data_IF_757034550351
#
_entry.id   IF_757034550351
#
_cell.length_a   1.000
_cell.length_b   1.000
_cell.length_c   1.000
_cell.angle_alpha   90.00
_cell.angle_beta   90.00
_cell.angle_gamma   90.00
#
_symmetry.space_group_name_H-M   'P 1'
#
loop_
_entity.id
_entity.type
_entity.pdbx_description
1 polymer ?
#
# COMPACT_ATOMS: atom_id res chain seq x y z
N UNK A 1 129.00 -1.09 14.26
CA UNK A 1 127.87 -0.25 15.53
C UNK A 1 127.53 0.53 14.40
N UNK A 2 127.92 1.16 13.23
CA UNK A 2 126.81 1.87 12.38
C UNK A 2 125.92 1.26 11.62
N UNK A 3 125.66 -0.35 11.43
CA UNK A 3 124.60 -0.72 10.79
C UNK A 3 123.57 -1.18 11.85
N UNK A 4 123.69 -1.47 12.57
CA UNK A 4 122.77 -1.70 14.27
C UNK A 4 122.12 -0.61 14.67
N UNK A 5 122.57 0.98 14.41
CA UNK A 5 121.56 2.36 14.65
C UNK A 5 120.86 2.41 12.87
N UNK A 6 121.45 2.16 12.19
CA UNK A 6 120.96 2.55 11.01
C UNK A 6 119.03 1.06 10.63
N UNK A 7 119.56 -0.32 11.46
CA UNK A 7 118.86 -1.15 11.70
C UNK A 7 117.56 -0.64 12.54
N UNK A 8 117.96 0.51 13.61
CA UNK A 8 116.64 0.65 14.84
C UNK A 8 116.74 1.53 14.54
N UNK A 9 116.50 2.40 13.41
CA UNK A 9 116.44 3.65 12.81
C UNK A 9 115.44 3.73 11.57
N UNK A 10 115.06 2.70 11.09
CA UNK A 10 114.67 2.11 10.19
C UNK A 10 113.32 1.19 10.88
N UNK A 11 113.61 0.58 11.77
CA UNK A 11 111.97 -0.16 12.32
C UNK A 11 111.63 0.98 13.35
N UNK A 12 111.86 2.11 13.81
CA UNK A 12 111.31 3.05 14.33
C UNK A 12 110.30 4.01 13.22
N UNK A 13 110.95 4.23 11.77
CA UNK A 13 110.13 4.89 11.09
C UNK A 13 109.08 3.56 10.47
N UNK A 14 109.86 2.66 10.49
CA UNK A 14 108.48 1.65 9.94
C UNK A 14 107.18 1.90 10.69
N UNK A 15 107.46 1.40 12.17
CA UNK A 15 106.67 1.47 13.41
C UNK A 15 105.74 2.68 13.25
N UNK A 16 106.72 3.83 13.05
CA UNK A 16 105.79 5.44 13.10
C UNK A 16 104.75 5.58 11.70
N UNK A 17 105.36 5.16 10.32
CA UNK A 17 104.38 4.72 9.44
C UNK A 17 103.61 3.70 9.18
N UNK A 18 103.97 2.93 9.81
CA UNK A 18 103.02 1.72 10.12
C UNK A 18 101.50 2.14 11.21
N UNK A 19 102.10 3.13 12.17
CA UNK A 19 101.19 3.53 12.81
C UNK A 19 99.98 4.37 12.68
N UNK A 20 100.57 5.09 11.56
CA UNK A 20 99.94 6.54 10.89
C UNK A 20 99.12 5.64 10.31
N UNK A 21 99.38 4.97 8.89
CA UNK A 21 98.50 4.27 7.55
C UNK A 21 97.02 3.21 8.73
N UNK A 22 97.60 2.82 9.93
CA UNK A 22 96.28 2.18 10.79
C UNK A 22 95.60 3.21 11.07
N UNK A 23 96.03 4.32 11.59
CA UNK A 23 94.67 5.17 11.99
C UNK A 23 94.37 5.81 11.20
N UNK A 24 95.05 6.07 9.82
CA UNK A 24 94.05 6.57 8.63
C UNK A 24 92.94 6.05 8.08
N UNK A 25 93.08 4.53 8.38
CA UNK A 25 92.13 2.70 7.78
C UNK A 25 91.38 3.09 8.89
N UNK A 26 91.46 2.90 10.55
CA UNK A 26 90.58 3.00 11.36
C UNK A 26 89.61 4.25 10.90
N UNK A 27 89.88 5.40 11.32
CA UNK A 27 88.98 6.93 10.74
C UNK A 27 88.36 6.73 9.79
N UNK A 28 88.94 5.93 8.26
CA UNK A 28 87.90 5.99 7.15
C UNK A 28 86.88 5.00 7.64
N UNK A 29 87.25 3.74 8.12
CA UNK A 29 86.27 3.01 8.54
C UNK A 29 84.99 3.10 9.49
N UNK A 30 85.59 4.12 10.29
CA UNK A 30 84.36 4.61 11.12
C UNK A 30 83.75 5.93 10.79
N UNK A 31 84.55 6.26 9.70
CA UNK A 31 83.35 7.40 9.16
C UNK A 31 82.65 6.83 8.08
N UNK A 32 83.05 6.19 7.19
CA UNK A 32 81.99 5.00 6.36
C UNK A 32 80.80 4.14 7.01
N UNK A 33 81.21 3.82 8.65
CA UNK A 33 80.29 3.10 9.30
C UNK A 33 79.21 4.23 9.86
N UNK A 34 79.68 5.63 10.21
CA UNK A 34 79.00 6.93 10.69
C UNK A 34 78.15 6.90 9.31
N UNK A 35 78.90 7.11 8.38
CA UNK A 35 77.42 7.61 7.08
C UNK A 35 76.78 6.58 6.68
N UNK A 36 76.86 5.34 6.60
CA UNK A 36 76.28 4.13 6.29
C UNK A 36 75.05 4.25 7.58
N UNK A 37 75.03 4.15 8.75
CA UNK A 37 74.00 4.72 9.88
C UNK A 37 73.11 5.74 9.83
N UNK A 38 73.83 6.65 9.41
CA UNK A 38 73.44 8.22 9.23
C UNK A 38 72.34 7.85 7.83
N UNK A 39 72.55 7.23 6.92
CA UNK A 39 72.12 7.21 4.90
C UNK A 39 70.70 5.67 5.94
N UNK A 40 71.00 4.86 6.76
CA UNK A 40 70.16 3.93 7.17
C UNK A 40 68.67 4.50 8.04
N UNK A 41 68.90 5.40 9.04
CA UNK A 41 68.18 6.29 10.12
C UNK A 41 67.53 6.90 8.72
N UNK A 42 68.09 8.15 7.62
CA UNK A 42 67.45 8.89 7.15
C UNK A 42 66.30 7.77 5.94
N UNK A 43 66.94 6.92 5.22
CA UNK A 43 65.84 6.25 4.85
C UNK A 43 64.89 4.96 5.37
N UNK A 44 65.29 5.15 6.43
CA UNK A 44 64.19 4.53 7.91
C UNK A 44 62.93 6.23 7.94
N UNK A 45 63.63 7.21 7.78
CA UNK A 45 62.60 8.04 8.55
C UNK A 45 61.64 8.65 7.18
N UNK A 46 62.56 8.36 5.95
CA UNK A 46 61.59 8.60 4.96
C UNK A 46 60.65 7.65 4.33
N UNK A 47 60.94 6.72 4.39
CA UNK A 47 59.81 5.26 4.32
C UNK A 47 58.72 5.35 5.39
N UNK A 48 59.07 5.39 6.52
CA UNK A 48 58.17 6.04 7.71
C UNK A 48 57.11 6.95 7.56
N UNK A 49 57.69 8.14 7.03
CA UNK A 49 56.93 9.94 6.45
C UNK A 49 56.06 8.77 5.00
N UNK A 50 56.69 8.39 4.59
CA UNK A 50 55.65 7.49 3.13
C UNK A 50 54.89 7.00 3.45
N UNK A 51 54.84 5.89 4.55
CA UNK A 51 54.24 5.15 5.13
C UNK A 51 53.06 6.02 5.75
N UNK A 52 52.85 7.21 6.42
CA UNK A 52 52.46 7.80 7.11
C UNK A 52 51.53 8.48 6.20
N UNK A 53 52.04 8.91 5.33
CA UNK A 53 51.27 9.49 4.21
C UNK A 53 50.59 8.58 3.57
N UNK A 54 50.54 7.79 2.57
CA UNK A 54 50.05 6.55 2.05
C UNK A 54 48.89 5.93 2.48
N UNK A 55 49.04 5.87 4.66
CA UNK A 55 48.06 4.91 5.13
C UNK A 55 47.15 6.50 5.47
N UNK A 56 47.46 7.50 5.53
CA UNK A 56 46.36 8.66 5.64
C UNK A 56 45.25 8.90 4.62
N UNK A 57 46.28 8.42 3.02
CA UNK A 57 45.66 9.01 2.02
C UNK A 57 44.96 7.08 1.85
N UNK A 58 45.26 6.04 2.22
CA UNK A 58 43.90 5.17 2.28
C UNK A 58 42.87 5.30 2.90
N UNK A 59 43.09 5.63 3.85
CA UNK A 59 41.97 6.29 5.11
C UNK A 59 41.28 7.53 4.53
N UNK A 60 41.19 8.13 3.94
CA UNK A 60 40.84 9.39 3.14
C UNK A 60 39.93 9.00 2.09
N UNK A 61 40.69 7.65 1.21
CA UNK A 61 40.05 6.85 -0.02
C UNK A 61 38.85 6.64 0.56
N UNK A 62 39.04 5.71 1.75
CA UNK A 62 37.85 4.92 2.05
C UNK A 62 36.86 5.69 2.97
N UNK A 63 37.22 7.02 3.31
CA UNK A 63 36.09 7.73 4.28
C UNK A 63 35.39 8.13 2.80
N UNK A 64 35.96 8.92 1.74
CA UNK A 64 35.37 9.54 0.80
C UNK A 64 34.25 7.97 -0.43
N UNK A 65 34.59 6.93 -0.05
CA UNK A 65 34.47 5.93 -0.51
C UNK A 65 32.72 5.83 -0.35
N UNK A 66 33.05 5.45 1.37
CA UNK A 66 32.01 5.28 2.47
C UNK A 66 31.01 6.28 2.54
N UNK A 67 31.23 7.55 2.40
CA UNK A 67 30.11 8.72 2.64
C UNK A 67 29.65 8.57 1.23
N UNK A 68 30.03 8.31 0.01
CA UNK A 68 29.61 8.55 -1.77
C UNK A 68 28.64 7.38 -1.51
N UNK A 69 29.28 5.98 -1.16
CA UNK A 69 27.80 5.19 -0.60
C UNK A 69 26.84 5.16 -0.06
N UNK A 70 27.06 5.99 1.36
CA UNK A 70 26.34 6.30 2.22
C UNK A 70 25.19 7.21 1.50
N UNK A 71 25.81 8.83 0.36
CA UNK A 71 24.88 9.55 0.00
C UNK A 71 24.13 8.81 -0.97
N UNK A 72 24.64 7.93 -1.78
CA UNK A 72 23.58 6.46 -2.83
C UNK A 72 22.86 6.14 -2.27
N UNK A 73 23.10 5.45 -0.70
CA UNK A 73 21.82 4.46 -0.66
C UNK A 73 21.01 5.78 0.25
N UNK A 74 21.13 6.68 0.66
CA UNK A 74 20.21 8.09 1.33
C UNK A 74 19.60 8.38 0.66
N UNK A 75 19.96 8.57 -0.93
CA UNK A 75 18.86 9.06 -2.03
C UNK A 75 18.40 7.81 -2.52
N UNK A 76 18.79 6.29 -2.66
CA UNK A 76 17.56 5.73 -3.34
C UNK A 76 16.94 5.19 -2.45
N UNK A 77 16.57 5.39 -1.08
CA UNK A 77 15.73 5.21 -0.04
C UNK A 77 14.79 6.70 0.10
N UNK A 78 15.27 7.83 0.04
CA UNK A 78 14.67 8.73 -0.61
C UNK A 78 13.58 8.97 -1.79
N UNK A 79 13.97 8.48 -2.58
CA UNK A 79 13.34 7.80 -3.75
C UNK A 79 12.34 7.33 -3.87
N UNK A 80 12.97 6.13 -2.89
CA UNK A 80 11.88 4.71 -2.84
C UNK A 80 10.91 5.33 -1.97
N UNK A 81 10.70 6.25 -0.70
CA UNK A 81 9.34 6.73 -0.09
C UNK A 81 9.19 8.11 -0.77
N UNK A 82 9.87 8.92 -1.65
CA UNK A 82 8.75 9.63 -2.57
C UNK A 82 7.84 8.98 -3.51
N UNK A 83 8.17 7.60 -4.09
CA UNK A 83 7.53 7.04 -4.96
C UNK A 83 6.07 6.10 -4.45
N UNK A 84 6.78 5.61 -2.88
CA UNK A 84 5.43 4.96 -2.34
C UNK A 84 4.92 6.02 -1.75
N UNK A 85 4.99 7.60 -1.26
CA UNK A 85 4.08 8.56 -1.02
C UNK A 85 3.10 8.97 -1.60
N UNK A 86 3.67 9.59 -3.35
CA UNK A 86 2.97 9.66 -4.14
C UNK A 86 1.79 8.75 -4.60
N UNK A 87 2.10 7.48 -4.93
CA UNK A 87 1.43 6.39 -4.87
C UNK A 87 -0.03 6.03 -4.22
N UNK A 88 0.39 6.33 -2.51
CA UNK A 88 -0.59 6.65 -1.21
C UNK A 88 -1.37 7.80 -1.77
N UNK A 89 -0.71 8.60 -2.36
CA UNK A 89 -0.98 10.16 -2.51
C UNK A 89 -2.90 10.09 -3.26
N UNK A 90 -2.04 9.04 -4.60
CA UNK A 90 -2.78 8.85 -5.37
C UNK A 90 -4.28 8.03 -4.99
N UNK A 91 -3.77 6.66 -4.60
CA UNK A 91 -5.03 6.31 -4.26
C UNK A 91 -5.79 6.40 -3.16
N UNK A 92 -5.30 7.66 -2.08
CA UNK A 92 -6.42 8.26 -1.35
C UNK A 92 -7.52 9.35 -1.90
N UNK A 93 -6.76 10.07 -2.50
CA UNK A 93 -7.43 10.89 -3.91
C UNK A 93 -8.43 9.95 -4.72
N UNK A 94 -8.37 8.78 -5.04
CA UNK A 94 -9.06 7.55 -5.48
C UNK A 94 -9.60 7.60 -4.93
N UNK A 95 -9.97 6.69 -3.23
CA UNK A 95 -10.70 6.78 -2.69
C UNK A 95 -11.46 7.46 -2.32
N UNK A 96 -11.25 8.88 -1.70
CA UNK A 96 -11.90 10.49 -1.75
C UNK A 96 -13.09 10.43 -2.30
N UNK A 97 -12.62 10.25 -3.40
CA UNK A 97 -13.57 10.18 -4.86
C UNK A 97 -14.43 8.96 -5.00
N UNK A 98 -14.21 8.13 -4.51
CA UNK A 98 -15.44 6.93 -4.06
C UNK A 98 -15.94 6.65 -3.18
N UNK A 99 -15.56 7.72 -2.11
CA UNK A 99 -16.58 8.12 -0.87
C UNK A 99 -17.52 8.95 -1.39
N UNK A 100 -17.23 10.21 -2.01
CA UNK A 100 -17.69 11.23 -2.58
C UNK A 100 -19.14 10.28 -3.39
N UNK A 101 -18.76 9.65 -3.84
CA UNK A 101 -19.61 9.09 -4.81
C UNK A 101 -20.81 8.20 -4.15
N UNK A 102 -20.33 7.04 -2.91
CA UNK A 102 -21.00 6.61 -1.89
C UNK A 102 -22.00 7.10 -1.23
N UNK A 103 -21.78 8.27 -1.02
CA UNK A 103 -22.19 9.46 -0.28
C UNK A 103 -23.55 10.13 -0.96
N UNK A 104 -23.21 10.62 -2.67
CA UNK A 104 -24.11 10.96 -3.00
C UNK A 104 -25.18 9.68 -2.95
N UNK A 105 -24.76 8.57 -3.74
CA UNK A 105 -25.64 7.26 -4.18
C UNK A 105 -26.34 7.43 -2.98
N UNK A 106 -25.88 7.42 -1.31
CA UNK A 106 -26.69 7.05 0.17
C UNK A 106 -27.72 8.15 0.06
N UNK A 107 -27.58 9.36 -0.62
CA UNK A 107 -28.34 10.47 -0.30
C UNK A 107 -29.82 10.43 -1.56
N UNK A 108 -29.15 9.71 -2.34
CA UNK A 108 -30.12 9.59 -3.52
C UNK A 108 -31.11 8.42 -3.03
N UNK A 109 -30.44 7.05 -3.03
CA UNK A 109 -31.33 5.98 -2.65
C UNK A 109 -32.18 6.27 -0.90
N UNK A 110 -31.82 7.17 -0.05
CA UNK A 110 -32.49 7.77 0.60
C UNK A 110 -33.44 8.53 0.28
N UNK A 111 -33.53 9.51 -0.84
CA UNK A 111 -34.78 10.07 -1.02
C UNK A 111 -35.60 9.30 -1.56
N UNK A 112 -35.30 8.54 -2.47
CA UNK A 112 -36.38 7.24 -3.40
C UNK A 112 -36.96 6.74 -2.64
N UNK A 113 -36.02 6.15 -1.13
CA UNK A 113 -36.81 5.94 0.17
C UNK A 113 -37.85 6.68 0.71
N UNK A 114 -38.02 7.62 0.90
CA UNK A 114 -38.66 8.74 1.24
C UNK A 114 -40.29 9.15 0.08
N UNK A 115 -39.83 8.98 -0.93
CA UNK A 115 -40.66 9.00 -2.27
C UNK A 115 -41.76 7.79 -2.26
N UNK A 116 -40.52 6.10 -2.18
CA UNK A 116 -41.66 4.85 -2.30
C UNK A 116 -42.69 5.33 -0.75
N UNK A 117 -42.34 5.65 0.10
CA UNK A 117 -42.54 5.18 1.36
C UNK A 117 -43.83 6.58 1.21
N UNK A 118 -43.94 7.28 1.01
CA UNK A 118 -45.24 8.11 0.00
C UNK A 118 -46.21 7.53 -0.32
N UNK A 119 -45.56 6.93 -1.47
CA UNK A 119 -46.13 6.56 -2.41
C UNK A 119 -47.32 5.35 -1.77
N UNK A 120 -46.32 4.50 -1.00
CA UNK A 120 -47.16 3.53 -0.28
C UNK A 120 -48.32 3.67 0.34
N UNK A 121 -48.17 5.47 1.25
CA UNK A 121 -48.91 5.28 2.22
C UNK A 121 -50.33 5.88 1.42
N UNK A 122 -50.01 6.57 0.16
CA UNK A 122 -51.19 7.22 -0.56
C UNK A 122 -52.13 6.22 -1.47
N UNK A 123 -51.06 5.17 -1.39
CA UNK A 123 -51.93 3.84 -2.43
C UNK A 123 -52.85 3.08 -1.25
N UNK A 124 -52.12 3.22 -0.42
CA UNK A 124 -52.56 2.70 1.15
C UNK A 124 -54.44 3.66 1.16
N UNK A 125 -53.80 4.87 1.68
CA UNK A 125 -55.29 5.58 1.65
C UNK A 125 -56.69 5.64 0.68
N UNK A 126 -55.73 5.67 -1.01
CA UNK A 126 -56.33 5.02 -2.22
C UNK A 126 -57.59 3.72 -1.98
N UNK A 127 -56.91 2.67 -1.41
CA UNK A 127 -57.42 1.33 -1.38
C UNK A 127 -58.53 1.62 -0.17
N UNK A 128 -58.52 2.13 0.66
CA UNK A 128 -59.49 2.57 1.65
C UNK A 128 -60.20 3.37 1.44
N UNK A 129 -60.47 4.30 0.65
CA UNK A 129 -61.10 5.55 -0.25
C UNK A 129 -62.31 4.19 -1.46
N UNK A 130 -61.17 3.69 -1.81
CA UNK A 130 -61.91 2.70 -2.91
C UNK A 130 -62.90 1.86 -2.16
N UNK A 131 -62.83 1.28 -0.96
CA UNK A 131 -63.08 -0.28 -0.33
C UNK A 131 -64.06 0.58 0.15
N UNK A 132 -64.58 2.14 0.67
CA UNK A 132 -65.54 2.35 1.44
C UNK A 132 -66.50 2.92 0.56
N UNK A 133 -65.82 3.23 -0.88
CA UNK A 133 -66.80 3.82 -2.02
C UNK A 133 -67.59 2.43 -2.22
N UNK A 134 -66.95 1.16 -2.51
CA UNK A 134 -67.64 -0.19 -2.51
C UNK A 134 -68.13 -0.34 -1.98
N UNK A 135 -68.11 -0.38 -0.43
CA UNK A 135 -69.09 -0.26 0.52
C UNK A 135 -70.20 0.35 0.43
N UNK A 136 -69.90 2.02 -0.07
CA UNK A 136 -71.45 2.70 -0.20
C UNK A 136 -72.12 2.41 -1.21
N UNK A 137 -71.79 1.98 -2.38
CA UNK A 137 -72.80 2.00 -3.96
C UNK A 137 -73.24 0.07 -3.11
N UNK A 138 -72.55 -0.63 -2.67
CA UNK A 138 -73.53 -1.97 -2.31
C UNK A 138 -74.26 -1.56 -1.67
N UNK A 139 -74.62 -0.87 -0.57
CA UNK A 139 -75.49 0.21 0.32
C UNK A 139 -76.50 0.47 -0.62
N UNK A 140 -76.09 1.86 -1.36
CA UNK A 140 -77.03 2.66 -2.09
C UNK A 140 -77.44 1.31 -3.15
N UNK A 141 -77.25 0.27 -3.55
CA UNK A 141 -77.47 -0.88 -4.50
C UNK A 141 -78.81 -1.35 -3.74
N UNK A 142 -78.55 -2.07 -2.95
CA UNK A 142 -79.37 -2.63 -1.83
C UNK A 142 -80.37 -1.74 -1.60
N UNK A 143 -80.47 -0.46 -1.23
CA UNK A 143 -81.42 0.64 -0.92
C UNK A 143 -82.46 0.91 -2.17
N UNK A 144 -81.85 1.05 -3.40
CA UNK A 144 -82.86 1.05 -4.53
C UNK A 144 -83.26 -0.38 -5.02
N UNK A 145 -82.53 -1.40 -4.83
CA UNK A 145 -83.52 -2.54 -5.27
C UNK A 145 -84.48 -3.27 -4.11
N UNK A 146 -84.17 -2.08 -2.83
CA UNK A 146 -85.93 -2.81 -1.88
C UNK A 146 -85.15 -4.17 -1.20
N UNK A 147 -84.58 -4.69 -1.52
CA UNK A 147 -83.85 -5.83 -0.86
C UNK A 147 -81.94 -6.02 -0.73
N UNK A 148 -81.94 -6.36 0.69
CA UNK A 148 -80.36 -6.75 0.75
C UNK A 148 -79.72 -7.81 -0.33
N UNK A 149 -78.38 -7.97 -0.47
CA UNK A 149 -77.50 -8.74 -1.36
C UNK A 149 -78.80 -10.12 -1.32
N UNK A 150 -78.12 -10.95 0.24
CA UNK A 150 -78.49 -11.84 0.65
C UNK A 150 -80.55 -12.28 0.44
N UNK A 151 -81.34 -11.16 0.52
CA UNK A 151 -82.07 -11.04 -0.05
C UNK A 151 -82.64 -11.56 -1.62
N UNK A 152 -81.50 -10.51 -2.59
CA UNK A 152 -81.99 -10.58 -3.95
C UNK A 152 -81.38 -12.08 -4.41
N UNK A 153 -80.33 -12.33 -3.26
CA UNK A 153 -79.70 -13.94 -4.10
C UNK A 153 -81.02 -14.72 -3.76
N UNK A 154 -81.68 -14.81 -2.31
CA UNK A 154 -82.67 -15.59 -2.02
C UNK A 154 -84.16 -15.90 -2.89
N UNK A 155 -84.07 -14.27 -3.31
CA UNK A 155 -85.46 -14.23 -4.02
C UNK A 155 -85.12 -14.56 -5.63
N UNK A 156 -83.80 -14.22 -6.39
CA UNK A 156 -83.20 -15.26 -7.41
C UNK A 156 -83.62 -16.72 -7.43
N UNK A 157 -83.09 -17.30 -6.43
CA UNK A 157 -82.98 -18.83 -5.64
C UNK A 157 -84.29 -19.15 -6.23
N UNK A 158 -85.44 -18.31 -5.32
CA UNK A 158 -87.12 -18.75 -5.23
C UNK A 158 -88.10 -18.32 -6.79
N UNK A 159 -87.10 -17.59 -7.30
CA UNK A 159 -87.60 -17.50 -9.30
C UNK A 159 -87.47 -18.57 -9.81
N UNK A 160 -85.82 -18.89 -9.81
CA UNK A 160 -85.37 -19.90 -10.45
C UNK A 160 -86.44 -21.21 -10.12
N UNK A 161 -86.84 -21.46 -8.48
CA UNK A 161 -87.39 -22.64 -8.05
C UNK A 161 -89.10 -22.87 -8.70
N UNK A 162 -89.36 -21.41 -8.61
CA UNK A 162 -90.68 -21.10 -9.06
C UNK A 162 -91.06 -21.76 -10.79
N UNK A 163 -89.98 -20.81 -11.46
CA UNK A 163 -89.86 -21.24 -12.92
C UNK A 163 -89.60 -23.24 -13.42
N UNK A 164 -88.65 -23.54 -12.60
CA UNK A 164 -88.35 -24.81 -12.78
C UNK A 164 -89.46 -25.47 -12.60
N UNK A 165 -90.36 -25.00 -11.40
CA UNK A 165 -91.94 -26.07 -11.27
C UNK A 165 -92.74 -25.61 -12.03
N UNK A 166 -93.09 -24.46 -12.93
CA UNK A 166 -93.63 -24.44 -13.68
C UNK A 166 -93.45 -25.34 -15.29
N UNK A 167 -92.34 -25.08 -15.44
CA UNK A 167 -91.50 -25.17 -16.21
C UNK A 167 -92.21 -26.91 -16.23
N UNK A 168 -91.54 -27.44 -14.91
CA UNK A 168 -91.82 -29.23 -14.89
C UNK A 168 -93.30 -29.27 -15.07
N UNK A 169 -94.43 -28.47 -14.28
CA UNK A 169 -95.69 -28.79 -14.66
C UNK A 169 -95.96 -28.33 -16.41
N UNK A 170 -95.53 -27.42 -16.62
CA UNK A 170 -95.96 -27.24 -18.47
C UNK A 170 -95.62 -28.66 -18.83
N UNK A 171 -94.42 -29.01 -18.84
CA UNK A 171 -93.66 -30.32 -19.44
C UNK A 171 -94.46 -31.35 -18.72
N UNK A 172 -95.21 -31.75 -18.18
CA UNK A 172 -95.92 -32.77 -17.39
C UNK A 172 -97.31 -32.56 -18.17
N UNK A 173 -97.81 -31.48 -18.11
CA UNK A 173 -98.99 -31.06 -18.71
C UNK A 173 -99.03 -31.80 -20.22
N UNK A 174 -98.24 -31.30 -20.64
CA UNK A 174 -97.71 -31.54 -22.41
C UNK A 174 -97.58 -33.31 -22.28
N UNK A 175 -96.86 -33.39 -21.50
CA UNK A 175 -96.98 -35.25 -21.35
C UNK A 175 -98.19 -35.68 -21.82
N UNK A 176 -99.03 -35.18 -20.13
CA UNK A 176 -100.47 -35.93 -20.42
C UNK A 176 -101.18 -35.40 -21.20
N UNK A 177 -101.33 -34.60 -22.05
CA UNK A 177 -101.83 -34.34 -23.48
C UNK A 177 -101.44 -34.53 -24.34
N UNK A 178 -100.39 -35.69 -24.31
CA UNK A 178 -99.75 -36.55 -25.05
C UNK A 178 -100.08 -37.77 -25.49
N UNK A 179 -100.50 -38.63 -24.26
CA UNK A 179 -101.21 -40.00 -23.83
C UNK A 179 -102.54 -40.00 -23.16
N UNK A 180 -103.16 -38.97 -23.67
CA UNK A 180 -104.67 -38.91 -24.18
C UNK A 180 -104.71 -38.54 -25.25
#
# INVERSE_FOLDING_TARGET
MDIAIYSIISLIVGVVIGRYLLVLLFKKQEQEAKDKVNSILKDAEQEGEHIKKKRLLEAKEKFLQLKSEHEKEVNQRNNAINQKENTLRQKEQSINQKLENINRDKQDVDTRKKQLDKLVELNEKKSEEVEALKLQQIKQLESIAGVTADEAKNQLVDSLREEARSQAIFKSKILWMRQN
#
